data_IF_280790069792
#
_entry.id   IF_280790069792
#
_cell.length_a   1.000
_cell.length_b   1.000
_cell.length_c   1.000
_cell.angle_alpha   90.00
_cell.angle_beta   90.00
_cell.angle_gamma   90.00
#
_symmetry.space_group_name_H-M   'P 1'
#
loop_
_entity.id
_entity.type
_entity.pdbx_description
1 polymer ?
#
# COMPACT_ATOMS: atom_id res chain seq x y z
N UNK A 1 14.46 -34.48 1.92
CA UNK A 1 13.75 -35.55 2.38
C UNK A 1 13.40 -35.64 3.60
N UNK A 2 14.19 -35.44 4.61
CA UNK A 2 14.49 -35.69 6.08
C UNK A 2 13.58 -33.92 6.45
N UNK A 3 13.75 -33.21 5.89
CA UNK A 3 12.69 -31.75 6.68
C UNK A 3 11.34 -32.28 6.38
N UNK A 4 10.80 -33.11 5.16
CA UNK A 4 9.69 -33.26 5.12
C UNK A 4 9.08 -34.32 6.13
N UNK A 5 9.41 -35.39 7.01
CA UNK A 5 9.44 -35.60 7.61
C UNK A 5 9.36 -35.23 9.09
N UNK A 6 10.13 -34.53 9.22
CA UNK A 6 10.37 -33.66 10.62
C UNK A 6 8.90 -32.97 10.58
N UNK A 7 8.55 -32.11 9.77
CA UNK A 7 7.66 -31.69 9.50
C UNK A 7 6.28 -32.30 9.83
N UNK A 8 5.75 -33.73 9.87
CA UNK A 8 4.58 -34.14 9.62
C UNK A 8 4.42 -34.75 11.04
N UNK A 9 5.89 -34.92 11.64
CA UNK A 9 5.59 -35.72 13.20
C UNK A 9 5.74 -34.82 14.27
N UNK A 10 5.27 -33.19 14.15
CA UNK A 10 4.94 -31.75 14.81
C UNK A 10 2.66 -31.83 14.48
N UNK A 11 2.72 -32.22 13.59
CA UNK A 11 1.49 -31.71 13.22
C UNK A 11 0.21 -32.92 13.06
N UNK A 12 0.77 -33.89 13.12
CA UNK A 12 -0.42 -34.85 13.51
C UNK A 12 0.30 -36.22 14.81
N UNK A 13 -0.37 -36.49 15.89
CA UNK A 13 -0.19 -37.17 16.69
C UNK A 13 -0.11 -38.33 15.82
N UNK A 14 0.56 -39.49 16.00
CA UNK A 14 1.05 -40.84 15.96
C UNK A 14 -0.12 -41.19 16.87
N UNK A 15 -0.38 -41.38 17.03
CA UNK A 15 -1.77 -41.88 18.54
C UNK A 15 -2.87 -41.89 17.45
N UNK A 16 -3.30 -40.37 16.93
CA UNK A 16 -4.72 -40.53 16.26
C UNK A 16 -4.77 -40.44 14.81
N UNK A 17 -3.53 -40.95 14.15
CA UNK A 17 -3.32 -41.44 12.73
C UNK A 17 -3.52 -43.28 13.22
N UNK A 18 -3.23 -43.56 14.17
CA UNK A 18 -3.31 -44.91 14.40
C UNK A 18 -5.12 -45.45 14.55
N UNK A 19 -5.74 -44.91 15.76
CA UNK A 19 -6.78 -44.24 15.95
C UNK A 19 -7.59 -44.52 14.34
N UNK A 20 -7.49 -43.49 13.42
CA UNK A 20 -7.70 -43.68 12.38
C UNK A 20 -8.31 -44.09 11.59
N UNK A 21 -7.01 -45.29 11.40
CA UNK A 21 -6.42 -46.01 10.62
C UNK A 21 -6.54 -47.40 11.08
N UNK A 22 -7.12 -47.46 12.36
CA UNK A 22 -6.72 -49.06 12.73
C UNK A 22 -5.76 -49.45 12.68
N UNK A 23 -4.35 -48.59 12.60
CA UNK A 23 -3.47 -49.71 12.69
C UNK A 23 -2.62 -49.23 13.37
N UNK A 24 -1.23 -50.59 13.97
CA UNK A 24 -0.52 -49.86 15.32
C UNK A 24 0.28 -48.53 15.22
N UNK A 25 0.50 -47.93 16.17
CA UNK A 25 1.61 -46.79 15.93
C UNK A 25 2.64 -47.20 16.20
N UNK A 26 3.94 -48.09 16.23
CA UNK A 26 4.41 -48.91 15.18
C UNK A 26 4.72 -48.98 13.68
N UNK A 27 3.34 -49.16 13.93
CA UNK A 27 3.27 -49.55 11.91
C UNK A 27 2.88 -48.02 10.90
N UNK A 28 2.44 -47.15 11.80
CA UNK A 28 2.09 -45.58 11.49
C UNK A 28 3.59 -44.87 11.66
N UNK A 29 4.23 -45.22 12.48
CA UNK A 29 5.89 -44.67 13.01
C UNK A 29 6.46 -45.63 11.46
N UNK A 30 6.39 -47.01 11.11
CA UNK A 30 7.43 -47.44 10.00
C UNK A 30 6.93 -46.96 8.93
N UNK A 31 5.83 -46.37 8.44
CA UNK A 31 5.06 -46.11 6.95
C UNK A 31 5.96 -44.73 6.96
N UNK A 32 5.77 -43.46 7.67
CA UNK A 32 6.13 -42.20 7.95
C UNK A 32 7.74 -42.55 8.14
N UNK A 33 8.55 -43.38 8.51
CA UNK A 33 9.78 -43.85 8.08
C UNK A 33 10.57 -44.55 7.19
N UNK A 34 9.96 -44.66 6.04
CA UNK A 34 9.58 -45.17 4.98
C UNK A 34 10.05 -46.16 4.97
N UNK A 35 10.07 -47.76 5.98
CA UNK A 35 10.45 -48.80 6.21
C UNK A 35 9.98 -49.74 5.09
N UNK A 36 10.43 -50.53 4.35
CA UNK A 36 9.96 -50.94 3.02
C UNK A 36 9.23 -52.56 3.72
N UNK A 37 9.64 -52.95 4.96
CA UNK A 37 8.73 -54.23 5.09
C UNK A 37 6.96 -53.74 5.50
N UNK A 38 6.23 -53.13 5.10
CA UNK A 38 5.00 -52.59 5.56
C UNK A 38 4.24 -52.73 4.46
N UNK A 39 2.57 -53.48 4.00
CA UNK A 39 2.47 -53.86 2.96
C UNK A 39 1.75 -52.40 1.89
N UNK A 40 1.35 -52.88 1.07
CA UNK A 40 1.24 -51.05 -0.03
C UNK A 40 -0.04 -50.43 0.71
N UNK A 41 -0.98 -51.48 0.72
CA UNK A 41 -2.23 -50.89 1.12
C UNK A 41 -2.42 -50.63 2.65
N UNK A 42 -1.60 -50.93 3.43
CA UNK A 42 -1.73 -50.18 4.88
C UNK A 42 -0.76 -48.99 4.61
N UNK A 43 0.40 -48.92 3.58
CA UNK A 43 1.34 -47.61 3.56
C UNK A 43 -0.18 -46.80 2.80
N UNK A 44 -0.70 -47.00 1.67
CA UNK A 44 -1.50 -46.20 1.56
C UNK A 44 -2.86 -45.89 1.98
N UNK A 45 -3.60 -46.20 3.00
CA UNK A 45 -4.00 -46.12 4.17
C UNK A 45 -3.56 -44.71 5.03
N UNK A 46 -2.42 -45.11 5.65
CA UNK A 46 -1.50 -44.33 6.18
C UNK A 46 -1.47 -42.88 5.83
N UNK A 47 -0.39 -43.03 4.52
CA UNK A 47 -0.54 -41.10 3.58
C UNK A 47 -2.13 -40.99 4.13
N UNK A 48 -3.00 -41.59 3.33
CA UNK A 48 -4.07 -40.74 2.92
C UNK A 48 -4.58 -40.20 4.22
N UNK A 49 -4.56 -40.70 5.81
CA UNK A 49 -4.99 -40.16 6.32
C UNK A 49 -4.34 -39.31 7.25
N UNK A 50 -2.95 -39.09 6.82
CA UNK A 50 -2.32 -38.03 6.85
C UNK A 50 -2.17 -36.44 6.24
N UNK A 51 -2.65 -37.51 4.83
CA UNK A 51 -2.99 -36.15 4.04
C UNK A 51 -4.42 -35.52 4.05
N UNK A 52 -5.74 -36.12 4.80
CA UNK A 52 -6.59 -35.58 5.13
C UNK A 52 -6.14 -34.68 6.28
N UNK A 53 -5.82 -34.76 7.76
CA UNK A 53 -5.09 -34.70 8.44
C UNK A 53 -4.54 -33.05 8.74
N UNK A 54 -3.31 -33.39 7.58
CA UNK A 54 -2.91 -31.64 7.41
C UNK A 54 -4.44 -30.92 6.77
N UNK A 55 -4.55 -31.51 5.92
CA UNK A 55 -5.59 -30.46 6.05
C UNK A 55 -6.32 -30.24 6.53
N UNK A 56 -7.26 -31.16 7.04
CA UNK A 56 -7.71 -30.18 8.21
C UNK A 56 -7.30 -29.37 9.11
N UNK A 57 -5.79 -29.75 9.95
CA UNK A 57 -5.48 -28.93 10.60
C UNK A 57 -4.68 -27.55 9.94
N UNK A 58 -4.35 -27.52 8.42
CA UNK A 58 -4.43 -26.16 7.54
C UNK A 58 -5.50 -25.99 7.43
N UNK A 59 -6.40 -26.59 7.54
CA UNK A 59 -8.33 -25.81 7.47
C UNK A 59 -8.85 -24.74 8.72
N UNK A 60 -8.12 -25.69 9.85
CA UNK A 60 -8.43 -25.37 10.82
C UNK A 60 -7.57 -24.03 12.14
N UNK A 61 -6.02 -24.07 11.35
CA UNK A 61 -5.61 -22.98 11.45
C UNK A 61 -5.98 -21.96 11.33
N UNK A 62 -5.94 -20.57 12.08
CA UNK A 62 -6.25 -19.19 11.40
C UNK A 62 -5.17 -19.06 10.53
N UNK A 63 -5.45 -18.78 9.39
CA UNK A 63 -4.41 -17.63 8.64
C UNK A 63 -3.96 -16.40 9.18
N UNK A 64 -2.57 -16.20 8.93
CA UNK A 64 -1.81 -15.23 9.16
C UNK A 64 -1.68 -14.31 8.18
N UNK A 65 -1.85 -12.86 7.85
CA UNK A 65 -1.27 -11.93 7.01
C UNK A 65 -0.51 -11.34 7.38
N UNK A 66 0.73 -11.15 6.61
CA UNK A 66 1.78 -10.25 6.91
C UNK A 66 1.28 -8.75 6.16
N UNK A 67 1.21 -7.61 7.28
CA UNK A 67 0.66 -6.44 6.70
C UNK A 67 2.07 -5.60 6.93
N UNK A 68 3.07 -4.98 5.46
CA UNK A 68 3.91 -4.28 5.95
C UNK A 68 3.77 -2.76 5.47
N UNK A 69 3.66 -2.26 6.54
CA UNK A 69 4.18 -0.68 5.86
C UNK A 69 5.38 -0.17 6.66
N UNK A 70 6.28 -0.04 5.64
CA UNK A 70 7.60 0.81 6.37
C UNK A 70 7.83 2.63 6.57
N UNK A 71 6.70 2.64 7.27
CA UNK A 71 6.82 4.24 7.70
C UNK A 71 5.72 4.19 9.03
N UNK A 72 6.54 5.55 9.66
CA UNK A 72 5.09 5.72 10.74
C UNK A 72 3.59 6.23 10.35
N UNK A 73 2.91 5.27 10.82
CA UNK A 73 1.62 5.18 11.15
C UNK A 73 0.62 6.50 11.65
N UNK A 74 1.23 7.40 10.62
CA UNK A 74 0.19 8.44 10.49
C UNK A 74 -0.88 8.59 9.76
N UNK A 75 -1.87 9.43 9.91
CA UNK A 75 -3.39 9.96 9.31
C UNK A 75 -3.79 9.08 8.03
N UNK A 76 -2.07 9.20 6.92
CA UNK A 76 -2.57 8.64 5.22
C UNK A 76 -2.39 6.70 5.84
N UNK A 77 -1.92 6.12 6.39
CA UNK A 77 -1.21 5.19 6.18
C UNK A 77 -2.02 4.20 7.37
N UNK A 78 -2.05 4.75 8.79
CA UNK A 78 -3.27 4.61 9.83
C UNK A 78 -4.64 4.15 9.28
N UNK A 79 -5.04 4.75 8.08
CA UNK A 79 -6.60 4.57 8.00
C UNK A 79 -6.23 3.29 6.79
N UNK A 80 -5.24 3.07 5.89
CA UNK A 80 -5.21 1.96 4.87
C UNK A 80 -5.19 1.02 6.43
N UNK A 81 -3.91 0.81 6.91
CA UNK A 81 -3.68 -0.50 7.79
C UNK A 81 -4.86 -0.45 8.61
N UNK A 82 -5.81 0.28 9.58
CA UNK A 82 -6.88 0.01 10.18
C UNK A 82 -7.98 -0.97 9.49
N UNK A 83 -8.07 0.00 7.59
CA UNK A 83 -9.37 -0.62 7.23
C UNK A 83 -8.72 -2.38 6.79
N UNK A 84 -7.97 -2.67 6.70
CA UNK A 84 -6.84 -3.91 6.04
C UNK A 84 -7.06 -5.04 7.40
N UNK A 85 -6.68 -4.11 8.95
CA UNK A 85 -7.05 -5.17 9.71
C UNK A 85 -8.33 -5.22 10.36
N UNK A 86 -9.30 -4.57 10.01
CA UNK A 86 -10.61 -4.87 10.20
C UNK A 86 -11.21 -5.58 9.26
N UNK A 87 -10.91 -5.58 8.17
CA UNK A 87 -11.64 -6.19 6.88
C UNK A 87 -10.96 -7.68 7.13
N UNK A 88 -9.74 -7.91 7.51
CA UNK A 88 -9.05 -9.51 8.24
C UNK A 88 -9.51 -10.00 8.80
N UNK A 89 -10.16 -9.28 10.01
CA UNK A 89 -10.66 -9.54 11.18
C UNK A 89 -12.21 -10.43 10.56
N UNK A 90 -12.93 -9.64 10.07
CA UNK A 90 -14.26 -10.04 9.38
C UNK A 90 -14.25 -11.30 8.62
N UNK A 91 -12.92 -11.65 8.03
CA UNK A 91 -12.83 -12.64 7.40
C UNK A 91 -12.06 -14.21 8.38
N UNK A 92 -12.38 -13.97 9.52
CA UNK A 92 -11.36 -14.65 10.66
C UNK A 92 -10.06 -14.51 10.20
N UNK A 93 -8.91 -13.39 9.78
CA UNK A 93 -7.42 -14.05 9.43
C UNK A 93 -7.29 -13.36 10.35
N UNK A 94 -5.74 -13.60 11.15
CA UNK A 94 -4.65 -12.48 12.12
C UNK A 94 -3.94 -11.37 11.20
N UNK A 95 -3.74 -10.63 11.69
CA UNK A 95 -2.53 -9.52 11.02
C UNK A 95 -1.34 -9.89 12.30
N UNK A 96 -0.52 -10.16 11.31
CA UNK A 96 1.22 -9.70 11.76
C UNK A 96 1.29 -8.12 11.02
N UNK A 97 1.69 -7.50 12.17
CA UNK A 97 2.15 -5.96 11.49
C UNK A 97 3.45 -5.70 11.80
N UNK A 98 4.05 -5.46 10.72
CA UNK A 98 5.66 -4.68 10.44
C UNK A 98 4.94 -3.11 10.03
N UNK A 99 5.54 -2.50 11.41
CA UNK A 99 5.29 -1.32 11.14
C UNK A 99 6.53 -0.08 11.07
N UNK A 100 6.86 1.05 10.76
CA UNK A 100 7.80 2.43 10.76
C UNK A 100 9.02 2.08 9.97
N UNK A 101 9.99 2.80 10.26
CA UNK A 101 10.80 3.25 9.36
C UNK A 101 11.91 2.14 9.42
N UNK A 102 12.61 1.81 10.51
CA UNK A 102 13.03 0.30 10.29
C UNK A 102 13.57 -0.45 9.42
N UNK A 103 11.73 -0.76 8.96
CA UNK A 103 11.34 -1.55 8.37
C UNK A 103 12.19 -1.24 6.50
N UNK A 104 12.15 -0.27 6.10
CA UNK A 104 12.55 0.49 5.25
C UNK A 104 13.66 -0.23 4.43
N UNK A 105 14.87 -0.93 5.63
CA UNK A 105 16.00 -1.27 5.03
C UNK A 105 16.03 -3.06 5.25
N UNK A 106 15.03 -3.63 5.42
CA UNK A 106 15.44 -4.93 5.96
C UNK A 106 14.71 -5.55 4.89
N UNK A 107 15.35 -6.54 4.20
CA UNK A 107 15.18 -7.48 3.62
C UNK A 107 13.88 -8.96 3.78
N UNK A 108 12.95 -8.25 4.20
CA UNK A 108 12.04 -9.15 4.36
C UNK A 108 11.01 -10.03 3.83
N UNK A 109 11.04 -9.38 2.47
CA UNK A 109 10.49 -10.50 1.64
C UNK A 109 10.98 -11.48 0.83
N UNK A 110 12.30 -11.69 1.18
CA UNK A 110 12.50 -12.81 0.62
C UNK A 110 12.40 -14.54 1.59
N UNK A 111 12.21 -13.73 2.95
CA UNK A 111 12.11 -14.74 4.00
C UNK A 111 10.62 -15.32 4.02
N UNK A 112 9.68 -14.46 3.48
CA UNK A 112 8.42 -15.21 3.49
C UNK A 112 7.58 -16.28 3.06
N UNK A 113 8.17 -16.77 2.02
CA UNK A 113 7.72 -17.84 1.77
C UNK A 113 7.97 -19.13 2.18
N UNK A 114 9.17 -19.12 3.12
CA UNK A 114 9.78 -19.76 4.32
C UNK A 114 9.47 -19.84 5.69
N UNK A 115 8.37 -19.19 5.77
CA UNK A 115 7.70 -18.62 6.84
C UNK A 115 6.49 -19.42 7.21
N UNK A 116 6.28 -20.55 8.34
CA UNK A 116 4.80 -21.46 8.28
C UNK A 116 3.83 -20.75 9.05
N UNK A 117 4.02 -19.85 9.48
CA UNK A 117 3.25 -18.62 10.31
C UNK A 117 2.39 -17.77 9.88
N UNK A 118 2.80 -17.80 8.64
CA UNK A 118 2.41 -16.50 7.27
C UNK A 118 1.65 -16.80 6.28
N UNK A 119 0.97 -16.96 5.83
CA UNK A 119 0.12 -17.32 4.70
C UNK A 119 -0.07 -16.69 3.64
N UNK A 120 0.12 -15.29 4.01
CA UNK A 120 0.31 -13.75 2.78
C UNK A 120 0.54 -12.99 3.23
N UNK A 121 0.85 -11.59 1.77
CA UNK A 121 1.55 -10.56 2.51
C UNK A 121 0.55 -9.15 2.02
N UNK A 122 0.41 -8.37 2.75
CA UNK A 122 -0.22 -6.51 2.25
C UNK A 122 1.03 -6.22 2.57
N UNK A 123 1.50 -5.22 1.26
CA UNK A 123 3.06 -4.54 1.02
C UNK A 123 2.45 -3.15 0.32
N UNK A 124 2.46 -2.10 1.65
CA UNK A 124 1.76 -0.66 1.43
C UNK A 124 3.10 0.03 1.04
N UNK A 125 3.16 0.86 -0.20
CA UNK A 125 4.01 1.83 -0.65
C UNK A 125 5.70 1.33 -0.45
N UNK A 126 5.95 -0.30 -0.65
CA UNK A 126 7.09 -1.32 -0.30
C UNK A 126 8.44 -0.61 -1.05
N UNK A 127 9.43 0.08 -0.23
CA UNK A 127 10.10 0.62 -0.94
C UNK A 127 10.90 -0.77 -1.53
N UNK A 128 10.81 -2.14 -1.57
CA UNK A 128 11.74 -3.26 -2.42
C UNK A 128 11.34 -2.80 -3.66
N UNK A 129 12.77 -3.00 -4.49
CA UNK A 129 12.68 -3.47 -5.91
C UNK A 129 11.91 -4.50 -7.29
N UNK A 130 11.61 -3.83 -7.82
CA UNK A 130 11.10 -5.18 -8.99
C UNK A 130 11.25 -6.39 -8.76
N UNK A 131 12.88 -6.97 -8.67
CA UNK A 131 13.26 -8.11 -8.55
C UNK A 131 12.71 -9.09 -7.72
N UNK A 132 13.10 -7.77 -6.06
CA UNK A 132 12.33 -8.46 -5.16
C UNK A 132 10.53 -9.02 -5.23
N UNK A 133 10.12 -8.09 -5.92
CA UNK A 133 8.27 -8.59 -6.02
C UNK A 133 8.39 -9.66 -6.76
N UNK A 134 9.41 -9.30 -8.15
CA UNK A 134 8.86 -10.87 -8.82
C UNK A 134 9.44 -11.86 -8.08
N UNK A 135 10.34 -12.06 -7.36
CA UNK A 135 11.08 -13.21 -6.85
C UNK A 135 10.13 -13.46 -6.06
N UNK A 136 8.90 -12.87 -5.20
CA UNK A 136 7.93 -13.28 -4.23
C UNK A 136 6.85 -14.04 -4.94
N UNK A 137 6.80 -13.17 -6.41
CA UNK A 137 5.28 -13.95 -7.33
C UNK A 137 5.84 -14.80 -7.93
N UNK A 138 6.81 -15.33 -8.44
CA UNK A 138 7.75 -16.74 -8.98
C UNK A 138 7.72 -17.85 -7.83
N UNK A 139 7.66 -17.00 -6.52
CA UNK A 139 7.44 -18.44 -5.55
C UNK A 139 6.32 -18.91 -5.44
N UNK A 140 5.29 -18.15 -5.93
CA UNK A 140 3.67 -18.12 -5.93
C UNK A 140 3.18 -18.13 -4.63
N UNK A 141 3.86 -17.14 -4.07
CA UNK A 141 3.18 -16.39 -2.82
C UNK A 141 2.72 -15.53 -2.75
N UNK A 142 1.14 -15.82 -1.87
CA UNK A 142 -0.10 -15.01 -2.42
C UNK A 142 0.00 -13.47 -1.88
N UNK A 143 0.53 -12.40 -2.55
CA UNK A 143 -0.08 -10.84 -2.03
C UNK A 143 -0.38 -10.34 -2.50
N UNK A 144 -0.67 -8.82 -1.63
CA UNK A 144 -1.23 -7.36 -2.93
C UNK A 144 -0.48 -6.70 -2.63
N UNK A 145 0.27 -5.73 -3.54
CA UNK A 145 0.38 -4.26 -3.22
C UNK A 145 -0.63 -3.13 -3.54
N UNK A 146 -0.31 -2.34 -2.00
CA UNK A 146 -1.12 -0.80 -2.27
C UNK A 146 -0.52 0.48 -2.35
N UNK A 147 -0.75 1.23 -2.76
CA UNK A 147 -0.08 2.48 -3.37
C UNK A 147 1.20 1.83 -4.10
N UNK A 148 1.60 1.24 -5.14
CA UNK A 148 3.13 0.80 -5.52
C UNK A 148 4.22 2.43 -5.95
N UNK A 149 5.31 2.12 -4.90
CA UNK A 149 6.02 3.05 -5.87
C UNK A 149 6.69 2.49 -7.20
N UNK A 150 6.91 1.76 -7.58
CA UNK A 150 7.15 1.62 -8.92
C UNK A 150 6.42 1.05 -9.82
N UNK A 151 5.91 1.35 -11.14
CA UNK A 151 5.13 0.97 -11.58
C UNK A 151 4.27 -0.63 -11.97
N UNK A 152 3.49 -0.84 -11.45
CA UNK A 152 3.14 -2.62 -11.44
C UNK A 152 3.47 -3.34 -12.50
N UNK A 153 3.86 -4.37 -12.06
CA UNK A 153 4.44 -5.56 -12.74
C UNK A 153 3.23 -6.12 -13.17
N UNK A 154 3.05 -7.18 -14.32
CA UNK A 154 1.97 -7.70 -14.92
C UNK A 154 1.06 -8.70 -14.26
N UNK A 155 1.80 -8.89 -13.54
CA UNK A 155 1.77 -10.09 -13.28
C UNK A 155 1.43 -10.31 -10.98
N UNK A 156 1.44 -8.79 -10.89
CA UNK A 156 1.56 -8.70 -9.15
C UNK A 156 0.33 -7.87 -9.14
N UNK A 157 -0.89 -7.84 -8.17
CA UNK A 157 -1.81 -7.72 -7.93
C UNK A 157 -1.64 -6.25 -7.33
N UNK A 158 -2.41 -5.25 -7.40
CA UNK A 158 -1.60 -3.77 -7.03
C UNK A 158 -3.27 -3.28 -6.70
N UNK A 159 -3.22 -1.98 -5.79
CA UNK A 159 -4.63 -1.15 -5.64
C UNK A 159 -3.99 0.32 -5.43
N UNK A 160 -4.23 1.30 -6.02
CA UNK A 160 -3.87 2.52 -5.63
C UNK A 160 -5.05 3.61 -6.04
N UNK A 161 -5.01 4.72 -5.69
CA UNK A 161 -6.02 5.69 -6.19
C UNK A 161 -5.84 6.30 -7.22
N UNK A 162 -6.84 7.35 -7.74
CA UNK A 162 -6.33 7.58 -9.34
C UNK A 162 -5.61 9.06 -9.65
N UNK A 163 -4.32 8.84 -9.26
CA UNK A 163 -3.32 10.21 -8.89
C UNK A 163 -3.28 11.27 -10.10
N UNK A 164 -3.27 10.80 -10.77
CA UNK A 164 -3.44 11.20 -12.35
C UNK A 164 -4.51 12.20 -12.74
N UNK A 165 -5.54 11.33 -12.10
CA UNK A 165 -6.91 12.10 -12.54
C UNK A 165 -7.21 13.32 -11.20
N UNK A 166 -7.47 12.63 -9.97
CA UNK A 166 -7.07 13.91 -8.96
C UNK A 166 -6.23 15.05 -9.52
N UNK A 167 -4.81 15.32 -9.39
CA UNK A 167 -4.08 15.99 -9.80
C UNK A 167 -4.24 16.90 -10.80
N UNK A 168 -4.62 16.46 -11.76
CA UNK A 168 -5.95 17.00 -12.77
C UNK A 168 -6.92 18.35 -12.09
N UNK A 169 -7.60 17.49 -11.85
CA UNK A 169 -9.10 18.22 -10.78
C UNK A 169 -8.56 19.49 -9.74
N UNK A 170 -7.09 19.43 -9.52
CA UNK A 170 -6.64 20.61 -9.04
C UNK A 170 -6.40 21.29 -9.75
N UNK A 171 -5.88 20.90 -10.94
CA UNK A 171 -5.25 21.63 -12.01
C UNK A 171 -6.30 22.55 -12.41
N UNK A 172 -7.16 21.73 -12.67
CA UNK A 172 -8.26 22.28 -13.74
C UNK A 172 -9.15 23.27 -12.77
N UNK A 173 -9.35 23.12 -11.41
CA UNK A 173 -10.00 24.14 -10.53
C UNK A 173 -9.19 25.51 -10.37
N UNK A 174 -7.71 25.19 -10.04
CA UNK A 174 -6.72 26.61 -9.98
C UNK A 174 -6.89 27.40 -10.79
N UNK A 175 -7.27 26.55 -12.70
CA UNK A 175 -7.12 27.12 -13.87
C UNK A 175 -8.41 27.92 -13.69
N UNK A 176 -9.62 27.27 -13.69
CA UNK A 176 -11.12 27.59 -13.51
C UNK A 176 -11.37 29.21 -12.97
N UNK A 177 -10.29 29.35 -11.78
CA UNK A 177 -10.69 30.04 -10.88
C UNK A 177 -9.73 31.56 -11.22
N UNK A 178 -8.92 31.13 -12.43
CA UNK A 178 -8.16 32.31 -13.22
C UNK A 178 -6.79 32.43 -13.26
N UNK A 179 -6.20 31.36 -12.46
CA UNK A 179 -4.62 31.20 -12.19
C UNK A 179 -4.26 31.16 -13.55
N UNK A 180 -2.71 31.61 -13.77
CA UNK A 180 -2.23 31.04 -14.67
C UNK A 180 -0.38 30.86 -14.31
N UNK A 181 -0.09 31.46 -12.93
CA UNK A 181 1.27 31.09 -12.54
C UNK A 181 0.96 31.00 -11.65
N UNK A 182 1.23 29.20 -11.53
CA UNK A 182 1.00 28.23 -10.34
C UNK A 182 2.14 27.65 -10.44
N UNK A 183 2.64 27.45 -9.29
CA UNK A 183 3.77 26.68 -9.11
C UNK A 183 3.30 25.38 -8.28
N UNK A 184 4.39 24.16 -8.41
CA UNK A 184 4.13 22.45 -7.60
C UNK A 184 5.28 22.29 -7.40
N UNK A 185 4.81 21.98 -6.07
CA UNK A 185 5.71 21.36 -5.36
C UNK A 185 5.47 19.56 -4.63
N UNK A 186 6.05 19.26 -5.70
CA UNK A 186 5.65 17.71 -6.17
C UNK A 186 6.71 16.55 -4.87
N UNK A 187 6.27 15.35 -4.85
CA UNK A 187 6.88 14.38 -3.90
C UNK A 187 8.15 14.19 -4.70
N UNK A 188 9.04 12.66 -4.00
CA UNK A 188 9.67 12.31 -4.40
C UNK A 188 9.77 11.81 -5.87
N UNK A 189 10.72 12.13 -6.61
CA UNK A 189 10.69 11.75 -8.12
C UNK A 189 10.91 10.57 -8.75
N UNK A 190 11.44 9.58 -7.59
CA UNK A 190 11.47 7.89 -7.66
C UNK A 190 10.09 7.35 -7.09
N UNK A 191 9.01 8.80 -7.04
CA UNK A 191 7.61 7.64 -6.14
C UNK A 191 6.90 7.71 -7.39
N UNK A 192 5.96 6.75 -7.94
CA UNK A 192 5.13 6.19 -9.07
C UNK A 192 3.76 7.45 -8.56
N UNK A 193 3.27 7.41 -7.53
CA UNK A 193 2.18 8.67 -7.33
C UNK A 193 2.23 10.27 -7.14
N UNK A 194 4.10 10.17 -7.03
CA UNK A 194 4.57 11.66 -7.49
C UNK A 194 5.15 12.01 -9.05
N UNK A 195 5.40 11.11 -9.98
CA UNK A 195 5.01 11.06 -11.50
C UNK A 195 4.00 11.51 -12.09
N UNK A 196 2.75 10.31 -11.37
CA UNK A 196 1.36 10.63 -11.60
C UNK A 196 0.45 12.22 -11.25
N UNK A 197 1.16 12.25 -10.39
CA UNK A 197 0.58 13.84 -10.22
C UNK A 197 1.13 14.70 -10.54
N UNK A 198 2.21 15.00 -10.67
CA UNK A 198 3.20 15.43 -11.52
C UNK A 198 2.60 15.88 -13.00
N UNK A 199 2.46 14.57 -13.66
CA UNK A 199 2.26 14.44 -15.03
C UNK A 199 0.43 15.17 -15.16
N UNK A 200 -0.09 14.83 -13.99
CA UNK A 200 -1.77 15.22 -14.30
C UNK A 200 -2.31 16.74 -14.01
N UNK A 201 -1.45 17.80 -13.12
CA UNK A 201 -1.12 18.93 -13.03
C UNK A 201 -0.50 19.42 -14.30
N UNK A 202 0.99 18.94 -15.33
CA UNK A 202 0.90 19.59 -16.32
C UNK A 202 0.43 19.10 -17.80
N UNK A 203 -0.87 17.74 -17.22
CA UNK A 203 -1.33 18.10 -18.77
C UNK A 203 -2.80 19.29 -18.53
N UNK A 204 -2.88 19.25 -17.35
CA UNK A 204 -4.25 20.33 -16.79
C UNK A 204 -3.44 22.14 -17.63
N UNK A 205 -2.34 22.18 -17.07
CA UNK A 205 -2.03 23.52 -16.96
C UNK A 205 -1.30 23.38 -18.76
N UNK A 206 -1.10 22.15 -19.12
CA UNK A 206 -0.65 22.77 -21.22
C UNK A 206 -1.52 22.96 -21.83
N UNK A 207 -3.24 21.78 -21.30
CA UNK A 207 -4.47 22.18 -22.02
C UNK A 207 -4.78 23.87 -21.41
N UNK A 208 -4.43 24.50 -20.97
CA UNK A 208 -4.85 25.92 -20.67
C UNK A 208 -3.55 26.83 -20.89
N UNK A 209 -2.72 26.26 -21.74
CA UNK A 209 -1.44 27.03 -22.25
C UNK A 209 -0.67 28.07 -21.10
N UNK A 210 -0.68 27.14 -20.06
CA UNK A 210 0.02 27.47 -18.93
C UNK A 210 1.71 26.36 -19.11
N UNK A 211 2.78 26.92 -19.11
CA UNK A 211 3.83 26.34 -19.01
C UNK A 211 4.96 26.04 -17.58
N UNK A 212 4.45 25.00 -17.18
CA UNK A 212 5.55 24.77 -15.96
C UNK A 212 6.79 24.66 -16.15
N UNK A 213 7.11 25.95 -15.59
CA UNK A 213 8.69 26.39 -15.24
C UNK A 213 9.30 25.54 -14.87
N UNK A 214 10.96 25.46 -14.99
CA UNK A 214 11.73 24.48 -14.14
C UNK A 214 11.91 25.43 -12.63
N UNK A 215 11.48 26.79 -12.62
CA UNK A 215 11.59 27.55 -11.57
C UNK A 215 10.11 27.59 -10.52
N UNK A 216 9.11 26.69 -11.22
CA UNK A 216 8.52 26.95 -10.37
C UNK A 216 7.92 25.61 -10.21
N UNK A 217 8.50 24.54 -9.74
CA UNK A 217 8.63 23.29 -9.57
C UNK A 217 9.90 22.92 -8.38
N UNK A 218 9.27 22.35 -7.43
CA UNK A 218 10.15 21.43 -6.29
C UNK A 218 9.93 20.22 -5.95
N UNK A 219 10.88 19.12 -5.56
CA UNK A 219 10.56 18.04 -5.53
C UNK A 219 10.75 17.57 -3.76
N UNK A 220 10.49 17.07 -3.60
CA UNK A 220 10.56 17.43 -1.91
C UNK A 220 10.20 15.75 -0.88
N UNK A 221 11.05 15.71 0.18
CA UNK A 221 9.99 14.64 0.91
C UNK A 221 9.23 15.01 1.67
N UNK A 222 7.69 14.20 1.71
CA UNK A 222 6.21 14.37 1.81
C UNK A 222 6.33 14.96 3.40
N UNK A 223 6.64 15.83 3.64
CA UNK A 223 6.82 16.02 5.16
C UNK A 223 6.56 17.98 5.45
N UNK A 224 5.54 18.00 6.69
CA UNK A 224 5.73 19.89 6.71
C UNK A 224 6.69 20.01 6.76
N UNK A 225 7.99 20.11 7.39
CA UNK A 225 9.16 21.25 7.06
C UNK A 225 9.34 21.29 5.66
N UNK A 226 9.89 20.34 4.94
CA UNK A 226 10.59 20.51 3.65
C UNK A 226 9.54 20.96 2.51
N UNK A 227 8.26 20.90 2.75
CA UNK A 227 6.84 21.73 2.05
C UNK A 227 7.12 23.10 2.48
N UNK A 228 7.33 23.81 3.73
CA UNK A 228 7.64 25.01 4.09
C UNK A 228 8.73 25.47 3.65
N UNK A 229 10.25 25.01 3.40
CA UNK A 229 11.11 25.13 2.93
C UNK A 229 11.42 25.62 1.51
N UNK A 230 10.20 24.35 0.77
CA UNK A 230 10.23 24.55 -0.98
C UNK A 230 9.47 26.01 -1.17
N UNK A 231 8.40 26.00 -0.13
CA UNK A 231 7.48 26.96 -0.80
C UNK A 231 8.19 28.56 -0.40
N UNK A 232 8.99 28.42 0.99
CA UNK A 232 9.46 29.83 1.19
C UNK A 232 10.56 30.07 -0.60
N UNK A 233 10.94 28.99 -0.98
CA UNK A 233 11.88 29.50 -2.27
C UNK A 233 11.08 29.99 -3.41
N UNK A 234 9.83 29.26 -3.23
CA UNK A 234 9.06 29.50 -4.62
C UNK A 234 8.43 31.02 -4.52
N UNK A 235 7.86 31.08 -3.46
CA UNK A 235 6.95 32.66 -3.01
C UNK A 235 8.41 34.01 -2.69
N UNK A 236 9.67 33.68 -2.77
CA UNK A 236 11.05 34.66 -3.48
C UNK A 236 11.61 34.88 -4.60
N UNK A 237 10.52 33.92 -5.59
CA UNK A 237 10.35 34.36 -7.13
C UNK A 237 10.04 35.52 -7.34
N UNK A 238 10.21 36.21 -8.16
CA UNK A 238 9.29 37.38 -8.90
C UNK A 238 9.38 36.99 -10.74
N UNK A 239 7.96 37.11 -10.93
CA UNK A 239 6.80 37.48 -10.20
C UNK A 239 6.21 36.21 -9.23
N UNK A 240 5.88 36.58 -7.93
CA UNK A 240 5.62 35.56 -7.13
C UNK A 240 4.38 34.53 -8.03
N UNK A 241 4.68 33.41 -7.48
CA UNK A 241 3.04 32.57 -8.37
C UNK A 241 1.72 33.01 -7.56
N UNK A 242 1.04 33.24 -7.70
CA UNK A 242 -0.59 32.67 -7.50
C UNK A 242 -1.36 32.30 -6.84
N UNK A 243 -0.89 30.82 -7.19
CA UNK A 243 -1.33 29.43 -6.28
C UNK A 243 -0.26 28.40 -6.67
N UNK A 244 -0.06 27.56 -4.93
CA UNK A 244 0.72 26.32 -5.21
C UNK A 244 -0.01 25.05 -5.02
N UNK A 245 -0.10 24.21 -5.69
CA UNK A 245 -0.15 23.21 -5.45
C UNK A 245 0.63 22.03 -4.62
N UNK A 246 0.53 21.40 -3.95
CA UNK A 246 1.67 20.66 -3.46
C UNK A 246 1.03 19.46 -3.46
N UNK A 247 2.18 18.45 -3.35
CA UNK A 247 2.02 17.00 -3.50
C UNK A 247 1.17 16.14 -2.34
N UNK A 248 1.02 16.82 -1.23
CA UNK A 248 0.17 16.26 -0.36
C UNK A 248 -0.44 17.32 0.86
N UNK A 249 -1.40 16.93 2.14
CA UNK A 249 -1.84 17.74 2.75
C UNK A 249 -0.69 18.39 4.29
N UNK A 250 0.43 17.13 4.13
CA UNK A 250 1.76 17.87 5.26
C UNK A 250 2.37 18.97 4.43
N UNK A 251 2.58 18.64 3.11
CA UNK A 251 3.34 19.78 2.52
C UNK A 251 2.87 21.05 2.13
N UNK A 252 1.10 21.21 2.04
CA UNK A 252 0.41 21.83 2.23
C UNK A 252 0.33 22.86 3.10
N UNK A 253 0.34 22.49 4.51
CA UNK A 253 0.56 22.71 5.74
C UNK A 253 1.34 23.53 6.13
N UNK A 254 2.76 22.96 5.45
CA UNK A 254 4.21 23.58 5.13
C UNK A 254 4.22 25.17 4.41
N UNK A 255 3.49 24.97 3.14
CA UNK A 255 3.40 25.84 2.43
C UNK A 255 2.34 26.85 3.10
N UNK A 256 1.17 26.55 3.53
CA UNK A 256 0.50 27.78 4.67
C UNK A 256 1.14 28.59 5.93
N UNK A 257 2.14 27.56 6.64
CA UNK A 257 2.76 27.99 6.86
C UNK A 257 3.82 29.24 6.43
N UNK A 258 4.53 28.77 5.38
CA UNK A 258 5.71 29.79 5.02
C UNK A 258 4.92 30.94 4.31
N UNK A 259 3.53 31.04 3.62
CA UNK A 259 3.12 32.12 3.19
C UNK A 259 2.71 32.78 4.56
N UNK A 260 2.35 32.62 5.56
CA UNK A 260 1.85 32.98 6.79
C UNK A 260 3.36 33.89 7.67
N UNK A 261 4.19 33.21 7.45
CA UNK A 261 5.72 33.94 7.84
C UNK A 261 5.78 35.38 7.13
N UNK A 262 5.59 35.34 5.68
CA UNK A 262 6.16 36.32 4.90
C UNK A 262 4.75 37.48 4.76
N UNK A 263 3.37 37.25 5.26
CA UNK A 263 2.47 38.22 5.69
C UNK A 263 1.60 37.72 4.58
N UNK A 264 1.67 36.60 3.82
CA UNK A 264 0.54 36.62 2.53
C UNK A 264 -0.62 35.78 3.28
N UNK A 265 -1.86 36.45 2.74
CA UNK A 265 -2.85 35.53 3.59
C UNK A 265 -3.68 34.56 2.10
N UNK A 266 -3.93 33.49 2.79
CA UNK A 266 -4.62 32.14 1.76
C UNK A 266 -5.86 32.60 2.21
N UNK A 267 -6.78 32.38 1.79
CA UNK A 267 -6.56 32.25 -0.35
C UNK A 267 -6.51 33.44 -0.96
N UNK A 268 -6.53 34.81 -0.52
CA UNK A 268 -6.52 36.50 -1.06
C UNK A 268 -4.77 36.67 -2.04
N UNK A 269 -3.83 36.07 -1.02
CA UNK A 269 -2.90 36.67 -1.92
C UNK A 269 -2.23 35.55 -2.49
N UNK A 270 -2.15 34.56 -1.82
CA UNK A 270 -2.25 33.15 -2.62
C UNK A 270 -3.31 32.04 -2.25
N UNK A 271 -3.29 31.18 -3.35
CA UNK A 271 -4.18 29.79 -3.35
C UNK A 271 -3.45 28.90 -2.95
N UNK A 272 -4.04 27.89 -1.96
CA UNK A 272 -2.76 26.70 -1.63
C UNK A 272 -3.92 25.58 -1.73
N UNK A 273 -3.11 24.10 -2.61
CA UNK A 273 -4.27 22.80 -2.92
C UNK A 273 -3.38 22.13 -2.13
N UNK A 274 -3.53 20.87 -1.75
CA UNK A 274 -3.10 19.36 -0.98
C UNK A 274 -3.34 18.47 -1.43
N UNK A 275 -3.32 17.40 -1.24
CA UNK A 275 -4.11 16.07 -1.25
C UNK A 275 -3.92 15.14 -0.37
N UNK A 276 -4.47 14.22 -0.29
CA UNK A 276 -5.02 13.20 0.96
C UNK A 276 -6.47 13.17 1.56
N UNK A 277 -6.98 14.53 1.83
CA UNK A 277 -7.89 14.46 2.59
C UNK A 277 -7.25 14.14 3.65
N UNK A 278 -6.89 14.00 4.60
CA UNK A 278 -7.03 13.51 5.88
C UNK A 278 -7.41 14.49 7.04
N UNK A 279 -7.31 14.39 8.24
CA UNK A 279 -7.87 15.05 9.36
C UNK A 279 -7.35 17.04 9.10
N UNK A 280 -6.00 16.68 9.35
CA UNK A 280 -4.97 17.84 9.22
C UNK A 280 -5.69 18.77 7.89
N UNK A 281 -6.22 18.20 6.75
CA UNK A 281 -6.76 19.24 5.54
C UNK A 281 -7.87 20.59 6.56
N UNK A 282 -9.02 19.51 7.21
CA UNK A 282 -9.93 20.24 7.72
C UNK A 282 -9.65 21.12 8.70
N UNK A 283 -8.39 20.89 9.82
CA UNK A 283 -7.81 21.55 10.98
C UNK A 283 -6.83 22.76 10.76
N UNK A 284 -6.73 23.36 9.40
CA UNK A 284 -5.82 24.08 8.97
C UNK A 284 -7.04 25.35 9.09
N UNK A 285 -6.35 26.41 9.06
CA UNK A 285 -6.95 28.00 8.62
C UNK A 285 -6.31 28.60 7.80
N UNK A 286 -6.67 28.79 6.70
CA UNK A 286 -7.71 28.27 6.04
C UNK A 286 -7.80 26.99 5.99
N UNK A 287 -9.29 26.22 5.82
CA UNK A 287 -9.51 24.96 6.02
C UNK A 287 -8.86 24.52 3.84
N UNK A 288 -8.27 22.97 3.93
CA UNK A 288 -7.72 22.99 3.08
C UNK A 288 -7.81 22.54 1.55
N UNK A 289 -8.17 23.25 0.43
CA UNK A 289 -8.91 22.43 -0.48
C UNK A 289 -7.62 21.68 -0.76
N UNK A 290 -8.07 20.15 -1.33
CA UNK A 290 -7.21 18.88 -1.03
C UNK A 290 -8.50 18.08 -1.98
N UNK A 291 -7.30 17.14 -2.70
CA UNK A 291 -8.13 15.45 -3.21
C UNK A 291 -8.09 14.34 -2.07
N UNK A 292 -9.48 14.33 -1.96
CA UNK A 292 -9.46 12.73 -1.45
C UNK A 292 -9.42 11.86 -1.76
N UNK A 293 -8.48 10.90 -1.44
CA UNK A 293 -8.11 9.51 -1.58
C UNK A 293 -9.18 8.75 -0.74
N UNK A 294 -9.45 7.15 -1.43
CA UNK A 294 -10.35 6.61 -0.95
C UNK A 294 -9.69 5.40 0.24
N UNK A 295 -8.75 5.83 0.82
CA UNK A 295 -7.77 5.42 1.95
C UNK A 295 -8.48 3.80 2.27
N UNK A 296 -9.41 4.01 3.32
CA UNK A 296 -9.74 2.91 3.62
C UNK A 296 -10.33 1.87 2.63
N UNK A 297 -10.94 2.25 1.42
CA UNK A 297 -11.64 1.43 0.47
C UNK A 297 -10.29 0.81 -0.11
N UNK A 298 -9.43 1.10 -0.35
CA UNK A 298 -7.85 0.88 -0.52
C UNK A 298 -7.65 -0.80 0.00
N UNK A 299 -7.70 -0.42 1.67
CA UNK A 299 -7.23 -1.73 2.48
C UNK A 299 -7.92 -2.54 2.22
N UNK A 300 -9.59 -2.21 2.30
CA UNK A 300 -10.42 -3.47 2.08
C UNK A 300 -10.56 -4.03 0.56
N UNK A 301 -10.30 -3.53 -0.59
CA UNK A 301 -10.45 -4.16 -1.76
C UNK A 301 -8.60 -4.90 -1.86
N UNK A 302 -7.71 -4.86 -1.09
CA UNK A 302 -6.54 -5.19 -1.13
C UNK A 302 -6.62 -6.84 -0.63
N UNK A 303 -7.09 -6.52 0.67
CA UNK A 303 -7.92 -7.86 1.66
C UNK A 303 -8.77 -8.68 0.54
N UNK A 304 -10.19 -8.36 0.02
CA UNK A 304 -10.42 -8.58 -0.91
C UNK A 304 -9.72 -9.65 -2.31
N UNK A 305 -8.82 -8.97 -2.67
CA UNK A 305 -7.86 -9.71 -4.06
C UNK A 305 -6.87 -10.66 -3.21
N UNK A 306 -6.27 -10.34 -2.06
CA UNK A 306 -6.07 -11.04 -1.59
C UNK A 306 -6.58 -12.37 -1.01
N UNK A 307 -7.98 -12.57 -0.42
CA UNK A 307 -8.81 -13.63 -0.48
C UNK A 307 -9.07 -14.30 -1.30
N UNK A 308 -9.36 -13.96 -2.55
CA UNK A 308 -9.13 -14.48 -3.83
C UNK A 308 -8.16 -15.38 -4.22
N UNK A 309 -6.90 -14.71 -4.01
CA UNK A 309 -5.81 -15.64 -3.73
C UNK A 309 -5.56 -17.06 -2.99
N UNK A 310 -6.09 -16.55 -1.94
CA UNK A 310 -5.57 -17.87 -0.88
C UNK A 310 -7.12 -18.96 -1.41
N UNK A 311 -7.77 -18.46 -1.84
CA UNK A 311 -8.92 -19.26 -2.20
C UNK A 311 -8.67 -20.36 -3.66
N UNK A 312 -7.20 -19.84 -4.02
CA UNK A 312 -7.03 -20.22 -5.40
C UNK A 312 -7.44 -19.89 -6.81
N UNK A 313 -8.03 -18.45 -6.70
CA UNK A 313 -8.72 -17.98 -7.62
C UNK A 313 -7.50 -16.75 -8.20
N UNK A 314 -7.56 -16.75 -9.49
CA UNK A 314 -6.91 -15.89 -9.96
C UNK A 314 -7.63 -14.67 -10.31
N UNK A 315 -6.99 -13.06 -9.76
CA UNK A 315 -8.24 -11.71 -9.17
C UNK A 315 -8.53 -11.60 -11.15
N UNK A 316 -9.26 -10.93 -11.46
CA UNK A 316 -10.01 -10.84 -12.51
C UNK A 316 -9.25 -9.55 -12.99
N UNK A 317 -9.13 -8.38 -12.45
CA UNK A 317 -7.97 -7.47 -12.45
C UNK A 317 -7.03 -7.18 -11.31
N UNK A 318 -5.70 -7.46 -11.89
CA UNK A 318 -4.52 -7.31 -11.60
C UNK A 318 -4.35 -5.95 -10.69
N UNK A 319 -4.52 -4.79 -11.27
CA UNK A 319 -4.14 -3.38 -11.02
C UNK A 319 -5.52 -2.83 -10.99
N UNK A 320 -6.20 -2.15 -10.35
CA UNK A 320 -7.10 -1.64 -9.40
C UNK A 320 -6.79 -0.02 -9.09
N UNK A 321 -7.59 0.77 -9.82
CA UNK A 321 -7.32 2.36 -9.76
C UNK A 321 -8.47 2.50 -8.79
N UNK A 322 -8.44 3.30 -7.81
CA UNK A 322 -9.71 3.97 -7.21
C UNK A 322 -9.91 5.07 -7.34
N UNK A 323 -11.26 5.85 -7.90
CA UNK A 323 -11.50 7.41 -7.90
C UNK A 323 -10.87 8.12 -6.88
N UNK A 324 -10.54 9.39 -7.13
CA UNK A 324 -10.48 10.21 -6.40
C UNK A 324 -11.28 11.37 -6.06
N UNK A 325 -11.25 12.02 -5.49
CA UNK A 325 -12.87 13.54 -5.37
C UNK A 325 -12.00 14.55 -4.96
N UNK A 326 -12.10 15.70 -5.81
CA UNK A 326 -11.65 16.99 -5.46
C UNK A 326 -12.57 17.68 -4.26
N UNK A 327 -11.89 17.95 -3.15
CA UNK A 327 -12.66 18.40 -1.80
C UNK A 327 -12.34 20.08 -2.05
N UNK A 328 -13.15 21.21 -2.23
CA UNK A 328 -12.93 22.39 -2.22
C UNK A 328 -13.13 23.34 -0.83
N UNK A 329 -12.42 23.69 -0.30
CA UNK A 329 -12.67 24.72 0.76
C UNK A 329 -12.13 25.95 0.98
N UNK A 330 -11.62 25.99 1.67
CA UNK A 330 -11.56 27.97 2.07
C UNK A 330 -9.81 28.12 1.22
N UNK A 331 -8.99 27.57 1.20
CA UNK A 331 -7.47 28.05 1.00
C UNK A 331 -7.18 28.17 -0.41
N UNK A 332 -8.53 28.35 -1.49
CA UNK A 332 -8.38 28.86 -2.63
C UNK A 332 -9.55 29.45 -3.28
N UNK A 333 -9.37 30.38 -4.03
CA UNK A 333 -9.83 31.99 -4.24
C UNK A 333 -9.79 31.92 -6.13
N UNK A 334 -10.54 33.13 -6.54
CA UNK A 334 -10.34 33.25 -7.60
C UNK A 334 -9.01 34.49 -7.41
N UNK A 335 -8.67 34.37 -8.78
CA UNK A 335 -7.55 35.26 -9.43
C UNK A 335 -7.90 36.66 -10.13
#
# INVERSE_FOLDING_TARGET
>A
MERKIENVKQRASLRDIAAETGVSIATVSRVLNDHVNVAQRTRDLVLQAVERRNRDVVASRTRTVYVRCPYVLTDYFGLIVSSIAETLKLHGLRVLLDAGESGQHSAALRGLPGQADVDAAILILPPEDGEELVALSQAGYPFVVVDPRILPLPDIASVSAAHFAGARAVADHLIALGHRDIAVIAGPEEWLAGDARLAGHRASLAKAGVLLTPDRLRHVEPTTAHGKLAAAELLSLEPRPTAIVCFNDKVAVGTLQAARERGLRVPEDLSVAGFDDIDLAEATTPRLTTVRQPLQEMGSIAVTQLMRMLDGHQPEALHIELATTLVVRDSTAAF
#
